data_IF_743565110094
#
_entry.id   IF_743565110094
#
_cell.length_a   1.000
_cell.length_b   1.000
_cell.length_c   1.000
_cell.angle_alpha   90.00
_cell.angle_beta   90.00
_cell.angle_gamma   90.00
#
_symmetry.space_group_name_H-M   'P 1'
#
loop_
_entity.id
_entity.type
_entity.pdbx_description
1 polymer ?
#
# COMPACT_ATOMS: atom_id res chain seq x y z
N UNK A 1 -10.49 -14.11 0.95
CA UNK A 1 -9.65 -12.99 1.22
C UNK A 1 -8.39 -13.59 0.46
N UNK A 2 -7.70 -12.28 0.25
CA UNK A 2 -6.11 -12.77 -0.82
C UNK A 2 -4.84 -12.06 -0.61
N UNK A 3 -3.84 -12.48 -0.92
CA UNK A 3 -2.77 -11.82 -0.74
C UNK A 3 -2.30 -10.63 -1.11
N UNK A 4 -1.75 -9.90 -0.30
CA UNK A 4 -1.39 -8.66 -0.97
C UNK A 4 0.42 -7.79 -0.83
N UNK A 5 0.83 -7.44 -1.41
CA UNK A 5 2.10 -6.72 -1.33
C UNK A 5 2.22 -5.25 -1.07
N UNK A 6 2.36 -4.66 -0.46
CA UNK A 6 2.44 -3.46 0.30
C UNK A 6 4.47 -2.60 -0.42
N UNK A 7 3.84 -1.54 -0.98
CA UNK A 7 4.85 -0.80 -1.29
C UNK A 7 4.23 0.15 0.46
N UNK A 8 5.93 1.48 0.27
CA UNK A 8 6.30 1.76 2.04
C UNK A 8 5.00 2.98 1.67
N UNK A 9 4.88 3.74 0.71
CA UNK A 9 3.63 5.06 1.25
C UNK A 9 2.66 4.69 1.93
N UNK A 10 1.55 3.35 1.00
CA UNK A 10 0.67 3.14 2.23
C UNK A 10 0.77 2.66 3.74
N UNK A 11 1.86 2.13 3.61
CA UNK A 11 2.08 1.67 5.51
C UNK A 11 2.42 3.04 6.17
N UNK A 12 3.21 3.79 5.39
CA UNK A 12 3.38 5.14 6.21
C UNK A 12 2.19 6.02 6.49
N UNK A 13 1.26 6.36 5.60
CA UNK A 13 0.65 7.07 5.73
C UNK A 13 -0.82 6.70 6.70
N UNK A 14 -1.14 5.29 6.88
CA UNK A 14 -1.95 4.30 7.10
C UNK A 14 -1.55 4.44 8.75
N UNK A 15 -0.49 4.47 8.86
CA UNK A 15 0.57 4.51 10.37
C UNK A 15 0.42 5.23 10.79
N UNK A 16 0.39 6.91 10.02
CA UNK A 16 0.18 8.24 10.99
C UNK A 16 -0.75 8.48 11.15
N UNK A 17 -2.47 7.93 10.72
CA UNK A 17 -3.00 8.73 11.04
C UNK A 17 -4.07 7.42 11.74
N UNK A 18 -3.35 6.55 12.21
CA UNK A 18 -3.13 5.71 12.93
C UNK A 18 -4.46 4.30 12.60
N UNK A 19 -4.73 3.88 11.34
CA UNK A 19 -5.57 3.06 10.35
C UNK A 19 -4.85 2.09 9.88
N UNK A 20 -3.66 1.70 10.26
CA UNK A 20 -2.68 0.93 9.71
C UNK A 20 -3.51 -0.30 9.50
N UNK A 21 -4.75 -1.24 10.48
CA UNK A 21 -5.08 -2.40 10.57
C UNK A 21 -6.29 -2.21 9.71
N UNK A 22 -6.76 -1.37 8.78
CA UNK A 22 -7.63 -1.68 7.74
C UNK A 22 -7.28 -2.43 6.92
N UNK A 23 -5.90 -2.47 6.37
CA UNK A 23 -5.50 -3.64 5.80
C UNK A 23 -5.91 -5.20 5.64
N UNK A 24 -5.81 -5.12 7.43
CA UNK A 24 -6.40 -6.71 7.58
C UNK A 24 -7.90 -6.66 7.52
N UNK A 25 -8.70 -5.35 7.54
CA UNK A 25 -10.26 -5.89 6.83
C UNK A 25 -10.52 -6.46 5.80
N UNK A 26 -9.37 -6.32 4.70
CA UNK A 26 -9.35 -6.22 3.11
C UNK A 26 -8.33 -8.05 3.20
N UNK A 27 -7.35 -7.77 3.36
CA UNK A 27 -6.49 -9.02 2.92
C UNK A 27 -5.74 -9.46 4.30
N UNK A 28 -6.09 -10.96 3.91
CA UNK A 28 -5.64 -12.16 4.95
C UNK A 28 -3.95 -11.49 5.35
N UNK A 29 -3.37 -11.43 4.19
CA UNK A 29 -1.73 -11.51 4.44
C UNK A 29 -1.26 -10.41 3.67
N UNK A 30 -0.46 -9.57 4.22
CA UNK A 30 0.39 -8.64 3.84
C UNK A 30 1.77 -8.94 3.71
N UNK A 31 2.21 -8.81 2.60
CA UNK A 31 3.96 -9.28 2.18
C UNK A 31 4.68 -7.73 1.92
N UNK A 32 5.96 -7.27 2.56
CA UNK A 32 6.71 -6.43 2.05
C UNK A 32 7.83 -6.92 1.84
N UNK A 33 8.78 -6.57 0.75
CA UNK A 33 10.02 -7.11 0.47
C UNK A 33 11.59 -5.93 1.42
N UNK A 34 12.33 -6.69 2.14
CA UNK A 34 13.42 -5.96 2.48
C UNK A 34 13.33 -4.30 2.35
N UNK A 35 13.34 -4.13 0.47
CA UNK A 35 13.92 -2.39 0.95
C UNK A 35 12.45 -2.00 0.99
N UNK A 36 10.93 -2.72 1.65
CA UNK A 36 10.16 -1.48 2.05
C UNK A 36 10.44 -1.25 3.35
N UNK A 37 10.73 -2.72 4.47
CA UNK A 37 11.82 -2.36 5.71
C UNK A 37 11.99 -1.36 6.11
N UNK A 38 13.22 -1.68 5.32
CA UNK A 38 14.02 -0.68 5.33
C UNK A 38 13.92 0.76 5.34
N UNK A 39 13.20 0.80 4.30
CA UNK A 39 12.38 2.24 4.02
C UNK A 39 11.47 2.98 5.62
N UNK A 40 10.94 1.87 5.37
CA UNK A 40 9.64 2.09 6.71
C UNK A 40 9.65 1.73 8.15
N UNK A 41 10.40 1.21 9.02
CA UNK A 41 10.93 0.97 9.57
C UNK A 41 12.25 1.04 10.20
N UNK A 42 13.49 0.80 9.36
CA UNK A 42 15.06 0.99 9.58
C UNK A 42 15.08 2.93 9.64
N UNK A 43 14.82 3.56 8.68
CA UNK A 43 15.19 4.55 8.09
C UNK A 43 13.93 5.70 9.03
N UNK A 44 12.62 5.01 9.23
CA UNK A 44 11.96 5.96 10.13
C UNK A 44 12.32 5.74 11.14
N UNK A 45 12.80 4.99 11.87
CA UNK A 45 13.10 5.08 13.35
C UNK A 45 14.51 5.56 13.43
N UNK A 46 15.83 5.55 12.53
CA UNK A 46 16.78 6.50 12.48
C UNK A 46 16.35 8.21 12.61
N UNK A 47 15.17 8.36 12.04
CA UNK A 47 14.35 10.01 11.79
C UNK A 47 13.19 10.10 13.27
N UNK A 48 13.24 8.72 13.94
CA UNK A 48 12.44 9.02 15.28
C UNK A 48 11.18 9.43 14.42
N UNK A 49 10.49 8.50 13.20
CA UNK A 49 9.20 8.62 13.59
C UNK A 49 8.26 7.71 13.52
N UNK A 50 7.32 8.48 14.49
CA UNK A 50 6.34 7.51 15.07
C UNK A 50 5.86 6.33 14.61
N UNK A 51 5.14 6.17 13.16
CA UNK A 51 4.68 5.62 12.19
C UNK A 51 5.91 3.89 12.05
N UNK A 52 6.94 4.47 12.45
CA UNK A 52 7.98 3.37 11.80
C UNK A 52 8.18 2.26 12.95
N UNK A 53 7.72 2.81 14.69
CA UNK A 53 7.20 1.96 15.38
C UNK A 53 6.54 1.24 15.61
N UNK A 54 5.13 1.63 14.93
CA UNK A 54 3.67 0.99 14.28
C UNK A 54 3.54 -0.02 13.57
N UNK A 55 4.82 0.44 12.17
CA UNK A 55 5.02 -0.55 11.51
C UNK A 55 6.01 -1.79 12.03
N UNK A 56 6.45 -1.46 12.94
CA UNK A 56 7.63 -2.36 12.81
C UNK A 56 6.39 -3.41 13.74
N UNK A 57 5.82 -2.72 14.53
CA UNK A 57 5.09 -3.73 15.46
C UNK A 57 3.82 -4.83 14.67
N UNK A 58 3.80 -3.85 13.85
CA UNK A 58 2.61 -4.77 12.60
C UNK A 58 3.80 -5.72 11.97
N UNK A 59 4.98 -5.67 11.66
CA UNK A 59 5.73 -6.90 10.75
C UNK A 59 6.35 -7.94 12.10
N UNK A 60 5.90 -7.66 13.28
CA UNK A 60 6.13 -9.17 13.99
C UNK A 60 4.91 -9.81 14.52
N UNK A 61 3.79 -9.43 13.74
CA UNK A 61 2.24 -10.06 13.69
C UNK A 61 1.87 -10.45 12.48
N UNK A 62 1.64 -9.53 12.03
CA UNK A 62 0.70 -9.73 10.42
C UNK A 62 1.27 -9.35 9.30
N UNK A 63 2.45 -8.17 9.19
CA UNK A 63 2.99 -7.79 7.70
C UNK A 63 4.19 -8.76 7.95
N UNK A 64 4.44 -9.51 6.95
CA UNK A 64 5.49 -10.60 6.97
C UNK A 64 6.05 -9.93 5.69
N UNK A 65 7.61 -9.58 6.22
CA UNK A 65 9.03 -9.46 5.28
C UNK A 65 9.03 -10.55 4.49
N UNK A 66 9.50 -10.77 3.63
CA UNK A 66 9.73 -11.90 2.58
C UNK A 66 10.86 -11.80 1.69
N UNK A 67 11.96 -12.56 1.48
CA UNK A 67 12.95 -12.03 0.37
C UNK A 67 12.37 -12.19 -0.70
N UNK A 68 13.00 -11.46 -1.64
CA UNK A 68 12.85 -11.20 -3.09
C UNK A 68 14.05 -12.37 -3.78
N UNK A 69 13.58 -13.47 -4.41
CA UNK A 69 14.44 -14.12 -5.04
C UNK A 69 15.03 -13.83 -6.25
N UNK A 70 16.28 -14.39 -6.51
CA UNK A 70 17.21 -14.00 -7.20
C UNK A 70 16.81 -14.60 -8.66
N UNK A 71 15.55 -14.48 -9.20
CA UNK A 71 15.56 -14.90 -10.48
C UNK A 71 15.32 -14.20 -11.79
N UNK A 72 16.11 -14.92 -12.68
CA UNK A 72 15.94 -14.39 -14.14
C UNK A 72 15.29 -14.32 -14.84
N UNK A 73 14.07 -13.72 -15.22
CA UNK A 73 12.93 -13.85 -15.92
C UNK A 73 12.90 -12.31 -16.68
N UNK A 74 11.74 -12.36 -17.91
CA UNK A 74 11.39 -11.21 -18.87
C UNK A 74 10.92 -10.37 -17.98
N UNK A 75 9.96 -10.50 -17.09
CA UNK A 75 9.44 -9.43 -15.74
C UNK A 75 10.07 -8.98 -15.21
N UNK A 76 11.10 -9.67 -14.47
CA UNK A 76 12.01 -9.09 -13.74
C UNK A 76 13.11 -8.22 -14.26
N UNK A 77 13.49 -8.42 -15.41
CA UNK A 77 14.47 -7.86 -16.03
C UNK A 77 14.03 -6.16 -16.41
N UNK A 78 12.74 -6.67 -16.94
CA UNK A 78 11.96 -5.31 -17.25
C UNK A 78 11.54 -4.11 -16.22
N UNK A 79 11.60 -4.98 -14.57
CA UNK A 79 11.45 -4.16 -13.73
C UNK A 79 12.90 -3.48 -13.04
N UNK A 80 13.89 -4.16 -13.42
CA UNK A 80 15.31 -4.03 -13.30
C UNK A 80 15.71 -2.51 -13.68
N UNK A 81 15.52 -2.47 -15.53
CA UNK A 81 15.61 -1.73 -16.12
C UNK A 81 14.28 -0.04 -16.55
N UNK A 82 13.48 -0.32 -15.31
CA UNK A 82 12.81 0.32 -15.18
C UNK A 82 13.21 1.80 -13.86
N UNK A 83 13.45 2.51 -15.17
CA UNK A 83 14.44 4.16 -14.16
C UNK A 83 13.39 5.04 -13.17
N UNK A 84 12.15 4.86 -13.63
CA UNK A 84 10.93 5.26 -13.32
C UNK A 84 10.72 4.80 -11.53
N UNK A 85 10.62 3.49 -11.65
CA UNK A 85 10.30 3.11 -10.10
C UNK A 85 11.84 3.06 -8.94
N UNK A 86 11.36 3.28 -7.81
CA UNK A 86 12.21 3.07 -6.49
C UNK A 86 12.40 1.95 -6.60
N UNK A 87 13.63 1.25 -5.65
CA UNK A 87 14.06 0.06 -5.61
C UNK A 87 13.00 -0.84 -4.56
N UNK A 88 12.20 -0.10 -3.62
CA UNK A 88 10.87 -0.71 -3.01
C UNK A 88 10.13 -1.07 -3.85
N UNK A 89 9.87 -0.84 -4.62
CA UNK A 89 7.95 -0.96 -5.61
C UNK A 89 8.83 -1.97 -6.31
N UNK A 90 10.09 -2.01 -7.24
CA UNK A 90 10.93 -3.22 -8.02
C UNK A 90 10.49 -4.20 -7.02
N UNK A 91 11.33 -4.42 -6.32
CA UNK A 91 11.37 -5.73 -5.05
C UNK A 91 9.66 -5.54 -4.49
N UNK A 92 8.72 -5.02 -4.41
CA UNK A 92 6.94 -5.10 -4.29
C UNK A 92 6.58 -5.73 -4.94
N UNK A 93 7.15 -5.33 -6.39
CA UNK A 93 6.17 -5.76 -7.68
C UNK A 93 7.06 -7.41 -7.93
N UNK A 94 8.21 -7.28 -7.57
CA UNK A 94 8.62 -8.92 -8.01
C UNK A 94 8.13 -9.76 -7.31
N UNK A 95 8.36 -9.42 -5.76
CA UNK A 95 7.41 -10.13 -4.76
C UNK A 95 6.35 -10.55 -4.68
N UNK A 96 5.18 -9.86 -5.48
CA UNK A 96 4.13 -9.94 -6.10
C UNK A 96 4.19 -11.17 -7.15
N UNK A 97 5.05 -11.06 -8.10
CA UNK A 97 5.07 -12.20 -9.43
C UNK A 97 5.71 -13.42 -8.37
N UNK A 98 6.21 -13.40 -7.61
CA UNK A 98 6.42 -14.50 -6.70
C UNK A 98 6.29 -15.64 -5.95
N UNK A 99 5.11 -14.62 -5.28
CA UNK A 99 4.02 -14.81 -4.72
C UNK A 99 3.01 -15.38 -5.18
N UNK A 100 2.46 -14.96 -6.02
CA UNK A 100 1.14 -14.99 -7.07
C UNK A 100 0.05 -14.32 -6.34
N UNK A 101 0.71 -13.21 -5.48
CA UNK A 101 -0.08 -12.30 -4.72
C UNK A 101 -1.21 -11.46 -5.83
N UNK A 102 -2.57 -11.02 -5.51
CA UNK A 102 -3.10 -10.57 -7.03
C UNK A 102 -3.19 -9.13 -7.04
N UNK A 103 -2.84 -8.75 -5.38
CA UNK A 103 -2.97 -7.40 -5.05
C UNK A 103 -1.78 -6.43 -4.84
N UNK A 104 -0.97 -5.03 -5.36
CA UNK A 104 -0.25 -4.03 -5.38
C UNK A 104 -0.66 -3.27 -4.32
N UNK A 105 -0.40 -2.68 -3.39
CA UNK A 105 -0.94 -1.72 -2.50
C UNK A 105 0.20 -0.70 -2.99
N UNK A 106 -0.51 0.24 -3.79
CA UNK A 106 0.76 1.40 -3.82
C UNK A 106 0.06 2.47 -4.28
N UNK A 107 0.58 4.15 -4.25
CA UNK A 107 0.07 5.37 -4.38
C UNK A 107 0.90 5.87 -5.10
N UNK A 108 1.87 5.43 -5.66
CA UNK A 108 2.88 5.98 -6.88
C UNK A 108 1.68 5.66 -8.12
N UNK A 109 1.63 6.77 -8.81
CA UNK A 109 0.93 6.43 -10.38
C UNK A 109 2.02 5.76 -11.19
N UNK A 110 2.86 5.43 -11.21
CA UNK A 110 4.07 4.91 -12.28
C UNK A 110 4.01 3.36 -11.83
N UNK A 111 4.06 3.04 -9.97
CA UNK A 111 4.13 1.70 -9.56
C UNK A 111 2.52 1.15 -10.21
N UNK A 112 1.94 1.92 -9.91
CA UNK A 112 0.48 1.19 -10.00
C UNK A 112 0.11 0.91 -11.54
N UNK A 113 1.11 1.68 -12.71
CA UNK A 113 0.71 1.26 -14.29
C UNK A 113 1.67 0.43 -14.21
N UNK A 114 2.80 0.06 -13.99
CA UNK A 114 3.43 -1.10 -14.29
C UNK A 114 2.97 -2.06 -13.46
N UNK A 115 2.50 -2.17 -12.10
CA UNK A 115 1.46 -3.65 -11.88
C UNK A 115 0.53 -4.03 -12.60
N UNK A 116 -0.29 -3.09 -13.46
CA UNK A 116 -1.44 -3.25 -14.30
C UNK A 116 -0.96 -4.20 -15.50
N UNK A 117 0.45 -3.58 -15.70
CA UNK A 117 1.19 -4.19 -17.18
C UNK A 117 1.37 -5.46 -16.67
N UNK A 118 1.70 -5.97 -15.92
CA UNK A 118 1.91 -7.41 -14.85
C UNK A 118 1.03 -8.01 -14.97
N UNK A 119 -0.82 -7.29 -15.09
CA UNK A 119 -1.78 -8.60 -14.55
C UNK A 119 -1.50 -8.53 -12.74
N UNK A 120 -1.35 -7.72 -12.32
CA UNK A 120 -1.34 -7.33 -10.52
C UNK A 120 -2.36 -6.09 -10.86
N UNK A 121 -3.85 -6.25 -9.20
CA UNK A 121 -4.34 -5.54 -9.61
C UNK A 121 -3.88 -4.15 -8.48
N UNK A 122 -3.50 -3.17 -8.88
CA UNK A 122 -3.26 -2.14 -8.03
C UNK A 122 -3.82 -1.41 -7.34
N UNK A 123 -4.29 -1.42 -5.79
CA UNK A 123 -5.12 -0.61 -4.75
C UNK A 123 -4.05 0.18 -4.22
N UNK A 124 -4.60 1.92 -4.13
CA UNK A 124 -4.08 2.94 -3.19
C UNK A 124 -4.74 3.03 -1.76
N UNK A 125 -4.00 3.95 -1.46
CA UNK A 125 -4.68 4.12 0.49
C UNK A 125 -6.12 4.49 0.37
N UNK A 126 -6.50 5.17 -0.78
CA UNK A 126 -7.54 5.83 -0.89
C UNK A 126 -8.92 4.21 -1.45
N UNK A 127 -8.50 3.99 -2.32
CA UNK A 127 -8.90 2.70 -2.31
C UNK A 127 -9.38 1.85 -1.04
N UNK A 128 -8.10 1.21 -0.19
CA UNK A 128 -8.26 0.63 0.52
C UNK A 128 -9.55 1.00 1.33
N UNK A 129 -9.60 2.51 1.90
CA UNK A 129 -10.66 3.34 2.71
C UNK A 129 -11.73 2.71 1.66
N UNK A 130 -12.12 3.14 0.61
CA UNK A 130 -13.78 3.00 -0.15
C UNK A 130 -13.82 1.08 0.35
N UNK A 131 -12.99 0.42 -0.18
CA UNK A 131 -13.25 -0.92 0.08
C UNK A 131 -13.65 -1.38 1.37
N UNK A 132 -12.66 -0.97 2.84
CA UNK A 132 -13.00 -1.08 4.48
C UNK A 132 -14.75 -0.58 4.44
N UNK A 133 -15.12 0.68 3.75
CA UNK A 133 -16.57 1.21 4.05
C UNK A 133 -17.26 0.24 3.32
N UNK A 134 -17.46 -0.17 2.42
CA UNK A 134 -18.33 -1.15 1.40
C UNK A 134 -18.29 -2.85 1.86
N UNK A 135 -16.95 -2.93 2.64
CA UNK A 135 -17.12 -3.86 3.77
C UNK A 135 -17.99 -4.06 5.13
N UNK A 136 -18.64 -2.81 5.05
CA UNK A 136 -18.58 -2.20 6.38
C UNK A 136 -17.53 -2.50 7.87
N UNK A 137 -16.68 -2.52 7.40
CA UNK A 137 -15.68 -2.53 8.76
C UNK A 137 -15.40 -0.40 9.31
N UNK A 138 -16.07 0.08 8.27
CA UNK A 138 -15.75 1.73 8.82
C UNK A 138 -17.14 1.95 8.50
N UNK A 139 -17.71 3.65 9.10
CA UNK A 139 -19.04 3.95 8.77
C UNK A 139 -18.67 5.15 7.84
N UNK A 140 -19.21 5.59 6.97
CA UNK A 140 -19.16 6.96 6.41
C UNK A 140 -18.73 8.10 7.05
N UNK A 141 -19.08 8.27 8.11
CA UNK A 141 -18.12 9.52 8.64
C UNK A 141 -16.94 9.06 8.87
N UNK A 142 -16.70 7.96 9.39
CA UNK A 142 -14.99 7.27 9.46
C UNK A 142 -14.19 7.66 8.37
N UNK A 143 -14.92 7.04 7.23
CA UNK A 143 -14.46 7.13 5.89
C UNK A 143 -13.87 8.49 5.46
N UNK A 144 -14.76 9.69 5.67
CA UNK A 144 -14.35 10.83 5.47
C UNK A 144 -13.52 11.35 5.87
N UNK A 145 -13.79 11.20 7.74
CA UNK A 145 -12.34 11.42 8.55
C UNK A 145 -11.04 11.23 8.12
N UNK A 146 -10.87 9.60 7.92
CA UNK A 146 -9.85 9.28 6.93
C UNK A 146 -9.38 9.77 5.84
N UNK A 147 -9.94 10.14 4.98
CA UNK A 147 -9.66 10.83 3.41
C UNK A 147 -9.09 12.32 3.95
N UNK A 148 -9.82 13.20 4.78
CA UNK A 148 -9.07 14.07 5.68
C UNK A 148 -7.84 13.97 6.09
N UNK A 149 -7.85 12.58 6.81
CA UNK A 149 -6.60 12.85 7.72
C UNK A 149 -5.18 11.95 6.84
N UNK A 150 -5.54 11.28 5.56
CA UNK A 150 -5.09 11.57 4.82
C UNK A 150 -4.23 12.71 3.93
N UNK A 151 -4.86 13.28 3.40
CA UNK A 151 -4.51 14.51 2.63
C UNK A 151 -3.84 15.19 3.70
N UNK A 152 -4.07 15.43 4.73
CA UNK A 152 -3.24 16.43 5.84
C UNK A 152 -1.88 15.89 5.97
N UNK A 153 -1.60 14.63 6.16
CA UNK A 153 -0.97 13.45 6.21
C UNK A 153 0.04 13.45 5.03
N UNK A 154 -0.34 13.99 3.79
CA UNK A 154 0.75 14.19 2.79
C UNK A 154 -0.29 13.54 1.21
N UNK A 155 -1.01 12.45 1.59
CA UNK A 155 -1.51 11.63 0.49
C UNK A 155 -1.96 13.46 -0.49
N UNK A 156 -0.96 13.10 -1.99
CA UNK A 156 -1.58 13.82 -3.10
C UNK A 156 -2.52 13.57 -4.02
N UNK A 157 -4.06 14.21 -4.12
CA UNK A 157 -5.21 14.21 -4.88
C UNK A 157 -5.19 15.26 -5.75
N UNK A 158 -6.05 15.39 -6.58
CA UNK A 158 -6.23 16.52 -7.25
C UNK A 158 -7.59 16.69 -7.01
N UNK A 159 -8.75 17.42 -7.38
CA UNK A 159 -9.57 18.02 -7.04
C UNK A 159 -10.78 17.15 -7.92
N UNK A 160 -10.71 16.62 -9.04
CA UNK A 160 -11.62 16.15 -9.69
C UNK A 160 -11.58 14.49 -8.65
N UNK A 161 -10.36 13.77 -8.42
CA UNK A 161 -10.37 12.92 -7.71
C UNK A 161 -11.33 12.87 -6.14
N UNK A 162 -10.64 13.98 -6.02
CA UNK A 162 -11.68 14.12 -4.48
C UNK A 162 -12.86 14.24 -4.13
N UNK A 163 -13.32 15.06 -5.00
CA UNK A 163 -14.78 14.64 -5.33
C UNK A 163 -15.24 13.12 -5.73
N UNK A 164 -14.82 12.92 -6.50
CA UNK A 164 -15.47 11.64 -7.00
C UNK A 164 -15.30 10.67 -5.60
N UNK A 165 -14.15 10.72 -4.92
CA UNK A 165 -14.24 9.67 -4.18
C UNK A 165 -15.34 10.13 -2.11
N UNK A 166 -15.31 11.64 -2.88
CA UNK A 166 -16.81 11.78 -1.70
C UNK A 166 -18.52 11.28 -1.93
N UNK A 167 -18.26 11.68 -3.25
CA UNK A 167 -19.17 10.87 -4.42
C UNK A 167 -19.86 9.28 -4.05
N UNK A 168 -18.61 8.44 -4.03
CA UNK A 168 -18.51 7.74 -3.78
C UNK A 168 -19.06 6.89 -2.20
N UNK A 169 -18.51 7.78 -1.35
CA UNK A 169 -18.61 7.18 -0.19
C UNK A 169 -20.15 7.68 0.52
N UNK A 170 -20.64 9.55 -0.01
CA UNK A 170 -21.99 9.77 0.24
C UNK A 170 -23.01 8.07 -0.42
N UNK A 171 -22.44 7.52 -1.43
CA UNK A 171 -23.43 6.88 -2.35
C UNK A 171 -23.25 5.58 -1.52
N UNK A 172 -22.41 4.62 -0.54
CA UNK A 172 -22.29 3.92 -0.39
C UNK A 172 -23.56 3.47 1.20
N UNK A 173 -24.47 2.67 1.10
CA UNK A 173 -25.66 1.80 1.60
C UNK A 173 -24.76 0.92 2.60
#
# INVERSE_FOLDING_TARGET
MSKAVSDSTPLILLAKIGRLELLKTIFNNIYIPEAVTNKVVTKGKNLNQPDAYIIEKATKTWIHETPVTNEINTEYIYLDTNTRLDEGEKQALKLCKQLNAPYFIADDKEARKVAKLLNIKPIGTLGVTIQALKNGAITQKEAENIVADLITSGLRIDTTLYKKILDIIESAH
#
